data_IF_520210026796
#
_entry.id   IF_520210026796
#
_cell.length_a   1.000
_cell.length_b   1.000
_cell.length_c   1.000
_cell.angle_alpha   90.00
_cell.angle_beta   90.00
_cell.angle_gamma   90.00
#
_symmetry.space_group_name_H-M   'P 1'
#
loop_
_entity.id
_entity.type
_entity.pdbx_description
1 polymer ?
#
# COMPACT_ATOMS: atom_id res chain seq x y z
N UNK A 1 22.83 -26.64 16.37
CA UNK A 1 21.59 -27.83 15.82
C UNK A 1 20.30 -27.15 15.99
N UNK A 2 19.97 -26.49 15.66
CA UNK A 2 18.65 -25.97 14.70
C UNK A 2 17.55 -26.52 15.28
N UNK A 3 16.32 -25.71 15.37
CA UNK A 3 15.66 -24.41 14.48
C UNK A 3 14.64 -24.24 15.07
N UNK A 4 14.22 -22.99 14.96
CA UNK A 4 13.06 -22.13 14.89
C UNK A 4 11.94 -22.61 15.89
N UNK A 5 11.43 -20.85 16.34
CA UNK A 5 9.86 -20.42 16.18
C UNK A 5 9.67 -19.04 16.42
N UNK A 6 9.60 -18.44 14.94
CA UNK A 6 9.34 -16.90 14.69
C UNK A 6 8.18 -17.03 14.24
N UNK A 7 6.81 -16.69 14.46
CA UNK A 7 5.47 -15.93 13.87
C UNK A 7 4.74 -16.19 15.13
N UNK A 8 4.34 -13.99 15.07
CA UNK A 8 3.23 -13.67 15.72
C UNK A 8 2.83 -12.38 15.93
N UNK A 9 2.12 -12.00 14.45
CA UNK A 9 2.14 -10.17 14.98
C UNK A 9 2.49 -9.07 13.63
N UNK A 10 1.46 -9.56 12.69
CA UNK A 10 1.46 -8.08 12.10
C UNK A 10 0.30 -7.85 12.16
N UNK A 11 -0.32 -6.65 12.85
CA UNK A 11 -1.46 -6.42 13.38
C UNK A 11 -1.60 -4.97 13.04
N UNK A 12 -2.62 -4.89 12.04
CA UNK A 12 -3.16 -3.20 11.47
C UNK A 12 -3.27 -2.97 12.29
N UNK A 13 -1.89 -1.48 11.82
CA UNK A 13 -2.02 0.23 12.47
C UNK A 13 -2.29 1.23 11.10
N UNK A 14 -4.08 1.11 10.86
CA UNK A 14 -4.10 2.27 9.91
C UNK A 14 -5.33 3.15 10.33
N UNK A 15 -4.38 3.38 11.84
CA UNK A 15 -5.23 4.62 12.32
C UNK A 15 -4.61 5.40 13.06
N UNK A 16 -4.07 6.41 12.72
CA UNK A 16 -3.65 7.87 13.16
C UNK A 16 -3.37 8.68 12.63
N UNK A 17 -4.28 9.49 12.16
CA UNK A 17 -3.89 10.77 11.00
C UNK A 17 -5.15 11.80 11.17
N UNK A 18 -5.13 11.77 12.83
CA UNK A 18 -6.04 13.60 12.86
C UNK A 18 -5.44 13.78 14.29
N UNK A 19 -3.66 14.52 14.23
CA UNK A 19 -3.87 15.67 15.72
C UNK A 19 -2.48 16.47 15.13
N UNK A 20 -2.43 17.05 14.20
CA UNK A 20 -1.64 18.62 14.39
C UNK A 20 -2.39 19.60 13.97
N UNK A 21 -2.79 20.24 14.69
CA UNK A 21 -3.26 21.28 15.32
C UNK A 21 -3.58 21.41 16.97
N UNK A 22 -2.67 21.80 17.36
CA UNK A 22 -2.33 22.91 18.69
C UNK A 22 -0.50 22.86 18.98
N UNK A 23 -0.58 24.16 18.65
CA UNK A 23 1.02 24.39 18.75
C UNK A 23 1.06 25.69 18.45
N UNK A 24 0.36 26.79 18.79
CA UNK A 24 0.25 28.49 18.41
C UNK A 24 1.95 29.11 18.27
N UNK A 25 2.78 28.91 17.39
CA UNK A 25 3.77 30.03 17.18
C UNK A 25 3.93 30.15 15.64
N UNK A 26 3.60 31.27 14.94
CA UNK A 26 3.61 31.82 13.40
C UNK A 26 4.94 31.81 13.19
N UNK A 27 5.08 30.16 12.83
CA UNK A 27 6.19 29.87 11.48
C UNK A 27 6.46 30.53 10.82
N UNK A 28 7.40 31.67 10.43
CA UNK A 28 7.97 31.96 9.51
C UNK A 28 8.05 31.41 8.43
N UNK A 29 7.09 31.39 7.58
CA UNK A 29 7.49 30.74 6.41
C UNK A 29 8.46 31.21 5.07
N UNK A 30 8.89 30.78 4.80
CA UNK A 30 10.22 31.30 3.18
C UNK A 30 9.44 30.41 1.80
N UNK A 31 9.62 30.98 0.90
CA UNK A 31 9.37 29.71 -0.01
C UNK A 31 10.62 29.67 -0.42
N UNK A 32 10.55 28.36 -0.49
CA UNK A 32 11.86 27.62 -1.27
C UNK A 32 11.97 27.44 -2.65
N UNK A 33 11.21 27.28 -3.39
CA UNK A 33 11.33 26.94 -5.08
C UNK A 33 9.69 27.01 -5.33
N UNK A 34 9.25 27.09 -6.64
CA UNK A 34 8.35 26.83 -7.47
C UNK A 34 8.75 25.65 -8.53
N UNK A 35 8.15 24.51 -8.49
CA UNK A 35 8.34 23.85 -9.39
C UNK A 35 7.12 24.06 -10.74
N UNK A 36 7.31 22.95 -11.93
CA UNK A 36 6.44 23.26 -13.07
C UNK A 36 5.31 22.53 -12.86
N UNK A 37 5.03 21.96 -11.54
CA UNK A 37 3.56 21.41 -11.69
C UNK A 37 2.20 21.74 -11.64
N UNK A 38 1.08 21.20 -11.97
CA UNK A 38 -0.18 21.74 -12.38
C UNK A 38 -0.31 22.19 -11.25
N UNK A 39 -0.71 23.31 -11.34
CA UNK A 39 -1.53 23.70 -9.76
C UNK A 39 -3.16 24.01 -10.15
N UNK A 40 -3.74 22.77 -9.15
CA UNK A 40 -5.12 22.30 -8.89
C UNK A 40 -5.73 22.08 -7.49
N UNK A 41 -6.35 21.93 -6.85
CA UNK A 41 -6.87 22.13 -6.09
C UNK A 41 -6.70 20.86 -5.34
N UNK A 42 -6.96 20.92 -3.86
CA UNK A 42 -7.71 19.63 -2.83
C UNK A 42 -7.32 18.54 -2.61
N UNK A 43 -5.89 17.52 -3.22
CA UNK A 43 -5.17 16.62 -2.94
C UNK A 43 -3.95 16.67 -3.90
N UNK A 44 -3.00 16.56 -2.77
CA UNK A 44 -1.23 16.38 -2.93
C UNK A 44 -1.42 15.33 -3.87
N UNK A 45 -1.37 15.56 -5.23
CA UNK A 45 -0.87 15.06 -5.94
C UNK A 45 0.67 14.25 -5.83
N UNK A 46 1.20 13.03 -5.49
CA UNK A 46 2.17 12.08 -5.94
C UNK A 46 2.88 13.19 -6.43
N UNK A 47 4.35 13.30 -5.78
CA UNK A 47 5.26 13.55 -6.95
C UNK A 47 6.32 12.64 -8.03
N UNK A 48 5.58 11.30 -7.70
CA UNK A 48 5.65 10.35 -8.63
C UNK A 48 4.63 10.31 -10.08
N UNK A 49 4.80 10.00 -10.78
CA UNK A 49 4.59 9.65 -12.29
C UNK A 49 5.02 8.95 -13.13
N UNK A 50 4.04 7.81 -13.59
CA UNK A 50 4.48 7.00 -14.81
C UNK A 50 4.59 8.21 -16.14
N UNK A 51 5.58 8.19 -17.06
CA UNK A 51 5.25 8.33 -17.87
C UNK A 51 5.32 7.25 -19.19
N UNK A 52 5.56 6.44 -19.06
CA UNK A 52 5.40 5.14 -20.01
C UNK A 52 5.74 3.71 -19.96
N UNK A 53 4.95 2.78 -20.11
CA UNK A 53 5.22 1.45 -19.55
C UNK A 53 5.43 0.34 -21.06
N UNK A 54 6.43 -0.05 -21.06
CA UNK A 54 6.56 -1.11 -21.87
C UNK A 54 6.62 -2.60 -21.50
N UNK A 55 6.96 -3.86 -21.86
CA UNK A 55 7.07 -4.71 -21.69
C UNK A 55 8.97 -5.11 -21.33
N UNK A 56 9.38 -4.99 -20.02
CA UNK A 56 10.50 -5.02 -19.52
C UNK A 56 10.87 -3.65 -18.99
N UNK A 57 10.31 -2.62 -19.34
CA UNK A 57 10.70 -1.51 -18.63
C UNK A 57 9.59 -0.37 -18.14
N UNK A 58 10.04 0.05 -17.21
CA UNK A 58 8.73 1.33 -16.96
C UNK A 58 9.56 3.00 -16.79
N UNK A 59 9.26 3.91 -17.54
CA UNK A 59 9.56 4.95 -17.36
C UNK A 59 9.12 6.28 -16.16
N UNK A 60 9.54 6.80 -15.44
CA UNK A 60 8.96 7.53 -14.45
C UNK A 60 9.84 9.33 -14.30
N UNK A 61 9.03 10.28 -13.78
CA UNK A 61 9.48 11.66 -13.36
C UNK A 61 8.93 11.90 -12.09
N UNK A 62 9.75 11.91 -11.44
CA UNK A 62 9.78 12.68 -10.41
C UNK A 62 9.48 14.21 -10.00
N UNK A 63 8.50 14.87 -9.44
CA UNK A 63 8.55 16.20 -9.56
C UNK A 63 8.25 16.96 -8.62
N UNK A 64 8.72 18.17 -8.06
CA UNK A 64 8.31 18.60 -7.03
C UNK A 64 7.40 19.74 -7.02
N UNK A 65 6.27 20.18 -6.91
CA UNK A 65 5.27 21.32 -6.74
C UNK A 65 5.86 22.61 -6.38
N UNK A 66 6.35 22.51 -5.13
CA UNK A 66 6.76 23.83 -4.45
C UNK A 66 7.60 23.22 -3.25
N UNK A 67 8.00 24.23 -2.46
CA UNK A 67 8.26 23.79 -1.02
C UNK A 67 8.63 24.80 -0.02
N UNK A 68 8.97 24.65 1.29
CA UNK A 68 8.63 26.18 2.39
C UNK A 68 9.68 25.80 2.97
N UNK A 69 10.43 26.28 4.17
CA UNK A 69 11.17 26.23 5.15
C UNK A 69 10.72 26.54 5.97
N UNK A 70 10.57 26.38 7.53
CA UNK A 70 9.73 26.14 8.56
C UNK A 70 10.73 26.49 9.30
N UNK A 71 11.14 27.33 10.47
CA UNK A 71 11.64 27.21 11.39
C UNK A 71 11.32 26.54 12.82
N UNK A 72 11.54 25.76 13.65
CA UNK A 72 10.85 24.61 14.55
C UNK A 72 12.09 24.54 15.66
N UNK A 73 11.74 25.10 16.94
CA UNK A 73 12.77 25.13 18.27
C UNK A 73 12.31 23.69 18.97
N UNK A 74 13.38 22.92 19.09
CA UNK A 74 13.36 21.62 19.73
C UNK A 74 13.13 21.47 21.18
N UNK A 75 13.28 20.31 21.86
CA UNK A 75 13.55 20.33 23.33
C UNK A 75 14.70 20.76 23.57
N UNK A 76 16.14 20.83 22.99
CA UNK A 76 17.53 21.11 22.95
C UNK A 76 17.45 22.52 22.98
N UNK A 77 16.53 23.45 22.98
CA UNK A 77 16.00 24.76 23.17
C UNK A 77 16.73 25.46 21.67
N UNK A 78 17.52 24.66 20.83
CA UNK A 78 17.99 24.90 19.45
C UNK A 78 16.63 25.43 18.35
N UNK A 79 17.05 26.37 17.48
CA UNK A 79 16.04 26.30 16.12
C UNK A 79 16.61 25.92 15.18
N UNK A 80 15.82 24.93 14.34
CA UNK A 80 16.08 23.88 13.55
C UNK A 80 15.68 24.51 11.87
N UNK A 81 15.87 24.06 10.72
CA UNK A 81 14.90 24.35 9.46
C UNK A 81 14.20 23.15 9.54
N UNK A 82 13.57 23.38 9.13
CA UNK A 82 12.31 22.02 8.71
C UNK A 82 12.06 22.65 6.79
N UNK A 83 11.93 21.14 6.08
CA UNK A 83 11.34 21.51 4.80
C UNK A 83 10.10 20.58 4.71
N UNK A 84 9.16 21.61 3.93
CA UNK A 84 7.40 21.30 4.08
C UNK A 84 7.35 21.24 2.48
N UNK A 85 7.37 20.20 1.70
CA UNK A 85 7.40 19.80 0.38
C UNK A 85 5.84 18.91 0.43
N UNK A 86 5.13 20.01 -0.18
CA UNK A 86 3.99 18.41 -0.58
C UNK A 86 4.33 17.05 -1.52
N UNK A 87 3.51 16.06 -1.07
CA UNK A 87 3.72 14.90 -1.60
C UNK A 87 4.66 14.14 -1.06
N UNK A 88 5.41 14.58 -0.33
CA UNK A 88 7.09 13.81 0.92
C UNK A 88 6.36 14.28 1.84
N UNK A 89 6.80 12.97 3.03
CA UNK A 89 6.80 13.17 4.34
C UNK A 89 8.35 13.28 5.11
N UNK A 90 8.07 13.28 6.12
CA UNK A 90 9.48 13.61 7.19
C UNK A 90 9.47 12.15 8.04
N UNK A 91 10.35 11.19 7.30
CA UNK A 91 10.50 9.83 7.62
C UNK A 91 11.69 9.41 7.82
N UNK A 92 12.41 8.97 8.82
CA UNK A 92 13.82 8.36 9.83
C UNK A 92 13.40 7.49 10.67
N UNK A 93 14.91 7.09 10.55
CA UNK A 93 15.14 6.96 12.27
C UNK A 93 15.57 7.77 13.31
N UNK A 94 15.16 7.77 14.38
CA UNK A 94 15.29 8.63 15.31
C UNK A 94 16.81 9.14 15.56
N UNK A 95 17.44 10.14 15.83
CA UNK A 95 18.26 10.85 16.00
C UNK A 95 19.34 11.56 14.64
N UNK A 96 19.04 11.22 13.27
CA UNK A 96 19.28 11.35 12.28
C UNK A 96 18.28 11.99 11.48
N UNK A 97 19.09 13.36 10.35
CA UNK A 97 18.65 14.36 9.77
C UNK A 97 17.40 13.96 8.95
N UNK A 98 16.01 14.99 9.32
CA UNK A 98 14.70 14.87 8.82
C UNK A 98 15.16 14.79 7.27
N UNK A 99 14.72 13.94 6.83
CA UNK A 99 14.91 14.34 5.80
C UNK A 99 13.13 14.03 4.29
N UNK A 100 13.14 14.84 4.28
CA UNK A 100 11.60 14.53 3.27
C UNK A 100 11.58 13.23 2.38
N UNK A 101 10.82 12.38 2.49
CA UNK A 101 10.94 11.13 1.39
C UNK A 101 9.34 10.54 0.97
N UNK A 102 9.30 10.71 0.02
CA UNK A 102 8.17 9.61 -0.47
C UNK A 102 8.16 8.16 -0.78
N UNK A 103 7.00 6.82 -0.15
CA UNK A 103 7.25 5.69 -0.70
C UNK A 103 6.12 5.48 -1.31
N UNK A 104 6.33 4.03 -2.65
CA UNK A 104 5.19 4.34 -3.27
C UNK A 104 5.95 2.54 -3.59
N UNK A 105 4.75 1.43 -3.79
CA UNK A 105 4.53 0.40 -4.32
C UNK A 105 3.93 0.11 -5.78
N UNK A 106 5.47 -0.30 -6.38
CA UNK A 106 4.85 -0.66 -7.71
C UNK A 106 4.95 -1.92 -7.73
N UNK A 107 3.70 -2.70 -8.86
CA UNK A 107 3.75 -4.02 -8.51
C UNK A 107 4.59 -4.11 -9.97
N UNK A 108 4.87 -5.14 -9.50
CA UNK A 108 5.89 -5.99 -10.80
C UNK A 108 5.57 -7.39 -10.91
N UNK A 109 6.11 -7.90 -12.39
CA UNK A 109 6.01 -9.10 -12.89
C UNK A 109 6.09 -10.44 -11.54
N UNK A 110 5.42 -11.42 -11.32
CA UNK A 110 5.96 -12.19 -10.58
C UNK A 110 7.31 -12.85 -10.62
N UNK A 111 8.59 -12.88 -9.97
CA UNK A 111 9.77 -13.08 -10.08
C UNK A 111 10.29 -12.10 -10.83
N UNK A 112 10.25 -11.04 -11.54
CA UNK A 112 11.18 -10.02 -11.88
C UNK A 112 11.94 -9.69 -10.94
N UNK A 113 13.28 -9.56 -11.91
CA UNK A 113 14.44 -8.66 -11.29
C UNK A 113 14.60 -7.48 -11.33
N UNK A 114 14.24 -6.58 -10.66
CA UNK A 114 14.24 -5.38 -10.56
C UNK A 114 15.69 -4.71 -10.86
N UNK A 115 15.93 -3.40 -11.62
CA UNK A 115 16.87 -2.57 -11.50
C UNK A 115 16.39 -1.03 -12.04
N UNK A 116 16.89 -0.20 -10.78
CA UNK A 116 16.47 1.11 -10.55
C UNK A 116 17.91 1.81 -11.35
N UNK A 117 17.29 2.54 -12.65
CA UNK A 117 18.19 3.40 -13.38
C UNK A 117 17.68 5.27 -13.20
N UNK A 118 18.93 5.81 -12.56
CA UNK A 118 18.51 7.45 -12.60
C UNK A 118 18.68 8.01 -14.09
N UNK A 119 17.86 8.63 -15.06
CA UNK A 119 18.46 8.84 -16.42
C UNK A 119 18.80 10.59 -15.88
N UNK A 120 18.44 11.39 -15.01
CA UNK A 120 19.01 12.50 -14.78
C UNK A 120 18.43 12.74 -13.77
N UNK A 121 18.83 14.16 -12.62
CA UNK A 121 18.23 14.91 -11.62
C UNK A 121 18.91 16.46 -12.00
N UNK A 122 17.69 17.26 -12.01
CA UNK A 122 17.95 18.88 -11.87
C UNK A 122 18.15 18.93 -9.81
N UNK A 123 19.29 19.09 -9.50
CA UNK A 123 19.69 19.89 -8.46
C UNK A 123 19.40 21.55 -8.58
N UNK A 124 18.74 21.72 -7.24
CA UNK A 124 18.54 23.19 -6.90
C UNK A 124 19.50 22.97 -5.37
N UNK A 125 20.42 24.05 -5.12
CA UNK A 125 21.16 24.38 -3.81
C UNK A 125 19.89 25.17 -2.97
N UNK A 126 19.98 24.78 -1.93
CA UNK A 126 19.43 26.18 -0.99
C UNK A 126 20.49 26.78 -0.35
N UNK A 127 20.38 28.21 -0.48
CA UNK A 127 20.96 29.45 0.08
C UNK A 127 20.99 29.67 1.60
N UNK A 128 22.16 29.34 2.24
CA UNK A 128 23.08 29.62 3.54
C UNK A 128 22.64 28.98 4.25
N UNK A 129 23.52 28.32 5.30
CA UNK A 129 23.47 27.24 6.29
C UNK A 129 22.21 26.78 6.90
N UNK A 130 21.54 26.03 6.25
CA UNK A 130 20.59 25.07 7.16
C UNK A 130 21.03 23.99 8.10
N UNK A 131 20.08 23.74 9.09
CA UNK A 131 20.45 22.71 10.04
C UNK A 131 19.03 21.99 10.05
N UNK A 132 19.12 20.63 9.53
CA UNK A 132 17.76 19.91 9.63
C UNK A 132 17.64 19.55 10.87
N UNK A 133 16.38 19.31 11.17
CA UNK A 133 16.01 19.18 12.95
C UNK A 133 16.48 17.59 12.74
N UNK A 134 16.92 16.70 13.75
CA UNK A 134 16.54 15.30 13.79
C UNK A 134 15.06 14.37 14.14
N UNK A 135 14.77 13.85 13.52
CA UNK A 135 13.63 12.95 13.96
C UNK A 135 13.68 12.60 15.35
N UNK A 136 12.61 12.59 16.03
CA UNK A 136 12.27 12.27 17.09
C UNK A 136 11.56 11.17 17.28
N UNK A 137 11.97 10.08 18.19
CA UNK A 137 11.11 9.03 18.59
C UNK A 137 9.30 9.59 18.81
N UNK A 138 9.04 8.48 17.94
CA UNK A 138 7.10 8.50 17.59
C UNK A 138 6.97 8.70 19.23
N UNK A 139 5.69 9.90 19.62
CA UNK A 139 5.05 9.51 20.78
C UNK A 139 3.99 8.73 20.77
N UNK A 140 3.86 7.71 22.15
CA UNK A 140 2.73 7.20 22.26
C UNK A 140 1.26 7.81 22.36
N UNK A 141 0.62 6.90 21.35
CA UNK A 141 -1.04 7.78 21.53
C UNK A 141 -2.05 6.67 22.71
N UNK A 142 -1.01 6.18 23.88
CA UNK A 142 -1.76 5.47 25.05
C UNK A 142 -1.67 6.64 26.28
N UNK A 143 -2.79 6.84 26.47
CA UNK A 143 -2.48 7.91 27.85
C UNK A 143 -2.68 6.85 28.75
N UNK A 144 -1.86 7.18 29.87
CA UNK A 144 -1.84 6.51 31.38
C UNK A 144 -3.03 6.78 32.03
N UNK A 145 -2.94 5.68 33.36
CA UNK A 145 -4.31 5.96 33.92
C UNK A 145 -5.34 7.37 34.28
N UNK A 146 -3.85 8.53 34.63
CA UNK A 146 -4.42 9.86 35.03
C UNK A 146 -5.07 10.78 33.87
N UNK A 147 -4.77 9.97 32.41
CA UNK A 147 -4.91 10.97 31.55
C UNK A 147 -3.64 11.65 30.54
N UNK A 148 -2.42 11.65 31.63
CA UNK A 148 -1.12 12.23 31.37
C UNK A 148 -0.94 11.23 29.49
N UNK A 149 -0.29 11.74 29.07
CA UNK A 149 0.26 11.90 28.02
C UNK A 149 2.30 11.27 28.03
N UNK A 150 2.58 10.17 28.14
CA UNK A 150 3.88 9.92 28.16
C UNK A 150 5.23 10.74 27.66
N UNK A 151 4.92 12.16 26.58
CA UNK A 151 5.84 13.02 25.89
C UNK A 151 7.01 13.40 26.83
N UNK A 152 6.47 13.61 28.36
CA UNK A 152 7.49 14.45 29.11
C UNK A 152 8.72 13.42 29.23
N UNK A 153 8.77 11.84 29.25
CA UNK A 153 9.70 10.87 29.77
C UNK A 153 10.41 10.81 28.22
N UNK A 154 9.94 11.04 27.04
CA UNK A 154 10.46 10.70 25.92
C UNK A 154 12.15 11.51 25.32
N UNK A 155 13.02 10.82 25.91
CA UNK A 155 14.00 12.08 25.40
C UNK A 155 14.59 12.75 24.07
N UNK A 156 15.59 13.73 24.15
CA UNK A 156 15.40 14.35 22.67
C UNK A 156 16.83 13.79 22.41
N UNK A 157 16.59 13.14 21.14
CA UNK A 157 17.67 12.07 20.51
C UNK A 157 18.18 12.92 19.40
N UNK A 158 19.57 13.02 19.30
CA UNK A 158 20.13 13.69 17.98
C UNK A 158 21.71 13.00 17.84
N UNK A 159 21.83 12.15 16.63
CA UNK A 159 23.33 11.78 16.66
C UNK A 159 24.02 12.47 15.76
N UNK A 160 24.91 13.09 16.88
CA UNK A 160 26.34 13.66 16.86
C UNK A 160 27.07 13.57 15.51
N UNK A 161 27.32 12.10 15.77
CA UNK A 161 28.44 11.28 14.38
C UNK A 161 27.84 11.94 13.58
N UNK A 162 26.72 12.01 13.07
CA UNK A 162 25.79 11.90 12.01
C UNK A 162 25.71 13.58 11.58
N UNK A 163 25.78 14.67 12.50
CA UNK A 163 25.49 15.41 12.26
C UNK A 163 27.04 16.32 12.49
N UNK A 164 28.27 15.57 12.44
CA UNK A 164 29.57 15.74 12.36
C UNK A 164 29.79 15.70 11.07
N UNK A 165 29.46 14.71 10.12
CA UNK A 165 30.01 14.29 8.95
C UNK A 165 29.76 14.80 8.12
N UNK A 166 30.96 14.95 7.86
CA UNK A 166 31.34 15.96 5.69
C UNK A 166 31.45 15.19 4.71
N UNK A 167 29.70 14.45 4.88
CA UNK A 167 29.40 13.76 3.45
C UNK A 167 27.62 14.18 3.26
N UNK A 168 27.37 14.31 2.17
CA UNK A 168 26.14 14.29 1.53
C UNK A 168 25.15 12.82 1.79
N UNK A 169 24.21 13.05 2.99
CA UNK A 169 23.64 11.88 2.76
C UNK A 169 22.34 11.97 1.56
N UNK A 170 21.57 10.49 1.61
CA UNK A 170 21.01 10.49 0.02
C UNK A 170 21.48 11.17 -1.01
N UNK A 171 22.46 11.00 -1.86
CA UNK A 171 23.23 11.28 -2.54
C UNK A 171 21.97 11.17 -3.97
N UNK A 172 21.46 10.16 -3.95
CA UNK A 172 20.77 9.37 -5.12
C UNK A 172 19.24 9.95 -4.34
N UNK A 173 18.39 10.59 -5.44
CA UNK A 173 17.14 10.91 -4.75
C UNK A 173 15.90 9.56 -4.97
N UNK A 174 16.41 8.69 -6.06
CA UNK A 174 15.36 7.73 -5.82
C UNK A 174 16.12 6.48 -5.67
N UNK A 175 15.79 5.97 -4.77
CA UNK A 175 16.44 4.42 -4.59
C UNK A 175 15.16 3.04 -4.39
N UNK A 176 15.82 1.93 -4.29
CA UNK A 176 14.34 0.67 -4.48
C UNK A 176 14.84 -0.05 -2.76
N UNK A 177 13.76 0.12 -2.55
CA UNK A 177 13.89 -0.77 -0.95
C UNK A 177 13.35 -2.06 -1.49
N UNK A 178 12.28 -2.26 -0.45
CA UNK A 178 12.38 -4.14 -0.49
C UNK A 178 10.97 -4.65 -1.26
N UNK A 179 11.24 -5.78 -1.79
CA UNK A 179 10.15 -6.65 -2.69
C UNK A 179 8.94 -7.09 -1.69
N UNK A 180 7.86 -7.12 -1.70
CA UNK A 180 6.79 -7.20 -0.88
C UNK A 180 5.51 -7.63 -1.83
N UNK A 181 4.64 -9.11 -0.97
CA UNK A 181 4.08 -9.71 -1.83
C UNK A 181 2.47 -9.29 -1.01
N UNK A 182 2.01 -8.97 -1.82
CA UNK A 182 0.53 -8.43 -1.30
C UNK A 182 -0.49 -8.82 -2.19
N UNK A 183 -1.30 -10.52 -1.67
CA UNK A 183 -2.58 -10.89 -2.13
C UNK A 183 -1.96 -12.03 -3.47
N UNK A 184 -0.92 -12.59 -3.32
CA UNK A 184 -0.70 -12.81 -4.49
C UNK A 184 0.33 -12.21 -5.41
N UNK A 185 0.17 -10.92 -5.83
CA UNK A 185 1.05 -9.85 -6.41
C UNK A 185 2.35 -9.48 -5.72
N UNK A 186 3.41 -9.42 -6.67
CA UNK A 186 4.96 -9.13 -5.81
C UNK A 186 4.90 -7.44 -6.14
N UNK A 187 5.51 -6.51 -5.50
CA UNK A 187 5.38 -5.31 -5.54
C UNK A 187 6.84 -4.33 -5.08
N UNK A 188 7.65 -3.83 -5.72
CA UNK A 188 8.92 -3.38 -5.45
C UNK A 188 8.46 -2.28 -4.61
N UNK A 189 9.20 -1.57 -3.63
CA UNK A 189 9.17 -0.09 -2.93
C UNK A 189 9.97 0.79 -4.05
N UNK A 190 9.61 1.74 -4.07
CA UNK A 190 10.60 2.83 -4.49
C UNK A 190 10.44 3.78 -3.22
N UNK A 191 11.67 4.30 -2.76
CA UNK A 191 11.70 5.17 -1.81
C UNK A 191 12.59 6.80 -2.40
N UNK A 192 11.57 7.97 -3.32
CA UNK A 192 11.73 9.17 -3.69
C UNK A 192 12.33 9.93 -2.29
N UNK A 193 13.61 10.30 -1.87
CA UNK A 193 14.03 11.03 -1.20
C UNK A 193 14.68 12.22 -1.77
N UNK A 194 14.04 13.91 -1.99
CA UNK A 194 14.25 14.37 -3.18
C UNK A 194 15.24 15.23 -2.41
N UNK A 195 15.93 15.16 -0.81
CA UNK A 195 16.39 16.34 -0.45
C UNK A 195 17.57 15.50 -0.04
N UNK A 196 18.71 16.04 -0.29
CA UNK A 196 20.53 15.73 -0.01
C UNK A 196 20.92 16.64 0.66
N UNK A 197 21.36 16.39 2.01
CA UNK A 197 21.99 17.33 3.26
C UNK A 197 23.39 16.65 3.70
N UNK A 198 24.55 17.76 3.63
CA UNK A 198 25.42 17.71 4.47
C UNK A 198 24.96 18.20 5.70
N UNK A 199 25.27 17.13 6.81
CA UNK A 199 25.22 18.20 7.94
C UNK A 199 26.26 18.80 8.50
N UNK A 200 27.53 18.37 8.83
CA UNK A 200 29.17 19.52 8.80
C UNK A 200 28.75 20.57 8.24
N UNK A 201 28.54 20.73 6.75
CA UNK A 201 28.45 22.21 6.05
C UNK A 201 27.44 22.74 5.99
N UNK A 202 26.51 22.11 6.74
CA UNK A 202 25.01 22.65 6.73
C UNK A 202 24.08 22.96 5.51
N UNK A 203 24.88 22.30 4.29
CA UNK A 203 24.07 22.76 3.19
C UNK A 203 23.32 21.41 2.42
N UNK A 204 22.18 22.38 2.00
CA UNK A 204 20.86 20.96 1.44
C UNK A 204 21.04 21.25 -0.22
N UNK A 205 20.70 20.27 -0.84
CA UNK A 205 20.44 20.27 -1.96
C UNK A 205 19.04 19.84 -2.25
N UNK A 206 18.23 20.16 -2.98
CA UNK A 206 16.63 19.92 -3.45
C UNK A 206 16.17 19.17 -4.96
N UNK A 207 16.62 17.84 -5.64
CA UNK A 207 15.87 17.40 -6.50
C UNK A 207 14.13 17.95 -7.02
N UNK A 208 14.41 18.84 -7.95
CA UNK A 208 13.46 19.25 -8.21
C UNK A 208 12.65 18.88 -9.50
N UNK A 209 13.59 18.10 -10.03
CA UNK A 209 13.11 17.04 -11.07
C UNK A 209 13.96 15.95 -11.33
N UNK A 210 13.29 14.58 -11.34
CA UNK A 210 14.20 13.88 -11.47
C UNK A 210 13.33 12.68 -12.94
N UNK A 211 14.78 11.97 -13.88
CA UNK A 211 13.92 11.28 -14.49
C UNK A 211 14.50 9.88 -14.67
N UNK A 212 13.70 8.89 -14.26
CA UNK A 212 14.33 7.45 -13.69
C UNK A 212 13.51 6.51 -14.40
N UNK A 213 13.92 5.62 -14.58
CA UNK A 213 13.43 3.93 -14.95
C UNK A 213 13.64 2.88 -14.36
N UNK A 214 13.00 1.81 -14.36
CA UNK A 214 12.76 0.36 -13.75
C UNK A 214 13.34 -0.56 -15.06
N UNK A 215 14.05 -1.19 -14.88
CA UNK A 215 14.54 -2.48 -15.82
C UNK A 215 14.12 -4.11 -15.77
N UNK A 216 13.41 -4.02 -16.05
CA UNK A 216 12.28 -5.27 -15.36
C UNK A 216 12.94 -6.90 -16.21
N UNK A 217 13.56 -7.66 -15.43
CA UNK A 217 13.85 -9.12 -16.08
C UNK A 217 13.42 -10.14 -15.63
N UNK A 218 11.91 -10.49 -16.38
CA UNK A 218 11.14 -11.53 -16.24
C UNK A 218 12.02 -13.07 -16.36
N UNK A 219 11.57 -13.70 -15.35
CA UNK A 219 11.88 -15.09 -15.40
C UNK A 219 11.83 -16.06 -16.30
N UNK A 220 12.39 -16.71 -16.50
CA UNK A 220 12.67 -17.51 -18.53
C UNK A 220 11.41 -18.48 -18.11
N UNK A 221 10.94 -19.12 -17.00
CA UNK A 221 9.90 -19.66 -16.27
C UNK A 221 9.05 -18.87 -15.51
N UNK A 222 7.61 -18.95 -15.89
CA UNK A 222 6.65 -18.38 -14.50
C UNK A 222 5.99 -19.57 -13.83
N UNK A 223 6.26 -20.38 -13.17
CA UNK A 223 5.15 -21.23 -12.43
C UNK A 223 3.77 -20.43 -12.45
N UNK A 224 3.17 -20.30 -13.39
CA UNK A 224 2.30 -19.82 -12.85
C UNK A 224 1.50 -20.83 -11.80
N UNK A 225 0.87 -20.93 -10.81
CA UNK A 225 0.26 -21.20 -9.89
C UNK A 225 -1.58 -20.79 -9.87
N UNK A 226 -2.38 -21.68 -10.05
CA UNK A 226 -3.36 -21.29 -10.40
C UNK A 226 -4.16 -20.65 -10.65
N UNK A 227 -4.88 -19.92 -11.78
CA UNK A 227 -5.39 -19.20 -12.09
C UNK A 227 -6.65 -18.87 -11.29
N UNK A 228 -6.81 -17.95 -10.39
CA UNK A 228 -7.59 -17.39 -9.66
C UNK A 228 -9.05 -16.32 -10.24
N UNK A 229 -9.84 -17.18 -10.75
CA UNK A 229 -11.15 -16.26 -11.18
C UNK A 229 -11.99 -15.04 -10.98
N UNK A 230 -11.30 -14.55 -9.40
CA UNK A 230 -11.84 -13.44 -9.15
C UNK A 230 -10.88 -12.29 -9.02
N UNK A 231 -9.79 -12.76 -9.59
CA UNK A 231 -8.58 -11.35 -9.95
C UNK A 231 -8.43 -11.92 -11.35
N UNK A 232 -9.05 -11.41 -12.37
CA UNK A 232 -8.85 -11.35 -13.83
C UNK A 232 -6.98 -10.91 -14.04
N UNK A 233 -6.41 -12.17 -15.02
CA UNK A 233 -5.26 -12.21 -14.77
C UNK A 233 -4.47 -10.82 -16.44
N UNK A 234 -5.04 -9.56 -15.98
CA UNK A 234 -4.53 -8.61 -16.59
C UNK A 234 -3.07 -8.75 -16.96
N UNK A 235 -2.88 -9.41 -17.79
CA UNK A 235 -1.13 -10.43 -17.07
C UNK A 235 -0.08 -9.61 -17.05
N UNK A 236 0.48 -9.67 -16.07
CA UNK A 236 2.28 -9.75 -15.87
C UNK A 236 2.32 -8.35 -16.30
N UNK A 237 1.79 -7.19 -16.38
CA UNK A 237 1.69 -5.54 -16.50
C UNK A 237 2.22 -5.39 -15.47
N UNK A 238 3.32 -4.37 -15.37
CA UNK A 238 3.45 -3.07 -14.50
C UNK A 238 2.26 -1.97 -14.12
N UNK A 239 1.79 -2.44 -12.87
CA UNK A 239 0.65 -1.98 -12.49
C UNK A 239 1.12 -0.56 -11.76
N UNK A 240 2.10 0.06 -11.96
CA UNK A 240 2.89 1.35 -11.72
C UNK A 240 1.53 2.63 -11.59
N UNK A 241 -0.07 2.17 -11.18
CA UNK A 241 -0.59 3.50 -10.62
C UNK A 241 -0.50 3.65 -9.65
N UNK A 242 -0.04 5.28 -9.98
CA UNK A 242 -0.38 5.91 -8.67
C UNK A 242 -1.47 5.97 -8.16
N UNK A 243 -1.63 6.66 -6.55
CA UNK A 243 -2.95 6.60 -5.58
C UNK A 243 -3.75 7.64 -6.81
N UNK A 244 -3.42 8.42 -7.78
CA UNK A 244 -4.27 9.58 -8.49
C UNK A 244 -4.79 8.14 -9.78
N UNK A 245 -4.00 7.46 -10.05
CA UNK A 245 -4.28 6.56 -11.05
C UNK A 245 -5.28 5.78 -10.54
N UNK A 246 -5.54 5.34 -9.38
CA UNK A 246 -6.53 4.41 -8.87
C UNK A 246 -7.57 5.18 -8.69
N UNK A 247 -7.69 6.68 -7.98
CA UNK A 247 -8.62 7.36 -7.53
C UNK A 247 -9.40 7.78 -8.94
N UNK A 248 -8.94 7.75 -9.92
CA UNK A 248 -9.46 8.22 -11.37
C UNK A 248 -9.97 7.09 -12.27
N UNK A 249 -9.45 6.01 -11.72
CA UNK A 249 -10.76 4.35 -12.51
C UNK A 249 -11.32 4.20 -11.36
N UNK A 250 -11.38 4.43 -10.23
CA UNK A 250 -12.53 4.61 -8.76
C UNK A 250 -13.08 5.76 -8.26
N UNK A 251 -13.52 6.67 -8.84
CA UNK A 251 -14.11 7.85 -8.71
C UNK A 251 -15.06 7.35 -7.21
N UNK A 252 -14.68 8.50 -6.11
CA UNK A 252 -15.73 8.01 -5.28
C UNK A 252 -17.24 8.13 -5.33
N UNK A 253 -17.94 8.73 -6.32
CA UNK A 253 -19.43 9.12 -6.82
C UNK A 253 -19.91 8.12 -7.24
N UNK A 254 -19.52 6.78 -7.27
CA UNK A 254 -19.78 5.36 -7.81
C UNK A 254 -20.37 4.81 -6.40
N UNK A 255 -20.62 5.50 -5.37
CA UNK A 255 -21.66 4.87 -4.40
C UNK A 255 -22.86 5.56 -4.59
N UNK A 256 -23.51 4.53 -6.06
CA UNK A 256 -24.70 4.67 -5.98
C UNK A 256 -25.82 4.57 -4.73
N UNK A 257 -26.55 5.57 -4.66
CA UNK A 257 -27.21 5.64 -3.16
C UNK A 257 -27.96 4.27 -3.30
N UNK A 258 -27.49 3.75 -2.25
CA UNK A 258 -29.03 2.96 -1.68
C UNK A 258 -29.98 3.23 -1.39
N UNK A 259 -31.12 3.70 -2.59
CA UNK A 259 -32.37 4.87 -2.32
C UNK A 259 -32.80 3.44 -1.44
N UNK A 260 -32.98 3.86 -0.37
CA UNK A 260 -33.81 3.70 1.00
C UNK A 260 -35.25 3.55 0.87
N UNK A 261 -35.71 4.55 -0.13
CA UNK A 261 -37.43 4.55 -0.69
C UNK A 261 -37.89 3.25 -0.92
N UNK A 262 -37.06 2.43 -1.73
CA UNK A 262 -37.76 1.20 -1.99
C UNK A 262 -37.65 0.34 -1.92
N UNK A 263 -37.15 -0.29 0.08
CA UNK A 263 -37.48 -1.03 0.67
C UNK A 263 -38.86 -1.46 0.75
N UNK A 264 -40.03 -0.96 0.53
CA UNK A 264 -41.18 -1.41 0.97
C UNK A 264 -41.88 -1.89 -0.47
N UNK A 265 -41.81 -2.16 -1.01
CA UNK A 265 -42.62 -2.84 -2.66
C UNK A 265 -41.86 -3.82 -3.47
N UNK A 266 -41.01 -4.86 -3.10
CA UNK A 266 -41.01 -6.28 -3.97
C UNK A 266 -41.62 -6.86 -2.67
N UNK A 267 -43.43 -7.05 -3.08
CA UNK A 267 -43.74 -8.39 -3.30
C UNK A 267 -43.13 -9.17 -4.38
N UNK A 268 -42.76 -10.54 -3.41
CA UNK A 268 -42.99 -11.59 -3.86
C UNK A 268 -42.78 -11.76 -5.40
N UNK A 269 -41.81 -11.36 -6.09
CA UNK A 269 -41.20 -12.29 -7.15
C UNK A 269 -40.18 -13.62 -6.39
N UNK A 270 -40.79 -14.63 -6.65
CA UNK A 270 -39.92 -16.29 -6.14
C UNK A 270 -38.62 -15.63 -7.24
N UNK A 271 -37.56 -15.64 -6.21
CA UNK A 271 -36.28 -15.60 -7.05
C UNK A 271 -36.12 -16.86 -7.60
N UNK A 272 -36.18 -16.99 -8.79
CA UNK A 272 -36.29 -18.13 -9.41
C UNK A 272 -35.08 -19.07 -8.57
N UNK A 273 -35.54 -20.24 -8.14
CA UNK A 273 -34.49 -21.17 -7.80
C UNK A 273 -33.43 -21.07 -6.93
N UNK A 274 -33.77 -21.21 -5.88
CA UNK A 274 -32.45 -21.49 -4.59
C UNK A 274 -32.07 -23.15 -5.05
N UNK A 275 -32.06 -23.56 -5.71
CA UNK A 275 -30.79 -24.43 -6.05
C UNK A 275 -30.00 -24.62 -7.26
N UNK A 276 -29.12 -24.20 -6.78
CA UNK A 276 -27.82 -24.48 -7.87
C UNK A 276 -27.96 -25.83 -8.20
N UNK A 277 -28.13 -26.07 -10.20
CA UNK A 277 -27.97 -27.32 -9.66
C UNK A 277 -26.63 -28.05 -9.83
N UNK A 278 -26.49 -29.34 -9.31
CA UNK A 278 -25.42 -30.31 -9.32
C UNK A 278 -24.25 -29.76 -10.47
N UNK A 279 -24.27 -29.66 -11.82
CA UNK A 279 -23.74 -29.16 -11.97
C UNK A 279 -23.58 -27.99 -12.88
N UNK A 280 -24.03 -26.93 -12.13
CA UNK A 280 -23.71 -25.81 -11.81
C UNK A 280 -23.48 -24.45 -10.74
N UNK A 281 -22.12 -25.42 -10.33
CA UNK A 281 -22.20 -25.13 -8.71
C UNK A 281 -20.33 -24.67 -8.99
N UNK A 282 -19.95 -23.22 -8.79
CA UNK A 282 -18.55 -22.99 -8.33
C UNK A 282 -18.09 -22.96 -6.63
N UNK A 283 -18.89 -23.45 -6.31
CA UNK A 283 -19.08 -23.46 -4.39
C UNK A 283 -19.83 -24.76 -4.22
N UNK A 284 -18.71 -26.32 -3.89
CA UNK A 284 -19.26 -27.32 -3.54
C UNK A 284 -19.14 -27.33 -2.09
N UNK A 285 -20.62 -27.90 -0.76
CA UNK A 285 -19.98 -28.28 0.19
C UNK A 285 -20.61 -29.50 0.37
N UNK A 286 -19.71 -29.73 0.78
CA UNK A 286 -20.27 -31.42 1.71
C UNK A 286 -20.19 -31.66 2.83
N UNK A 287 -21.51 -31.88 3.07
CA UNK A 287 -21.80 -31.81 4.62
C UNK A 287 -22.31 -33.51 5.20
N UNK A 288 -22.40 -33.84 6.42
CA UNK A 288 -23.16 -34.57 7.47
C UNK A 288 -24.54 -34.49 7.08
N UNK A 289 -25.54 -34.91 7.01
CA UNK A 289 -27.18 -34.90 6.71
C UNK A 289 -27.42 -33.95 8.00
N UNK A 290 -26.81 -34.33 9.15
CA UNK A 290 -27.36 -33.91 10.38
C UNK A 290 -27.29 -32.40 10.59
N UNK A 291 -26.20 -31.72 9.68
CA UNK A 291 -25.73 -30.19 9.27
C UNK A 291 -26.47 -29.56 8.34
N UNK A 292 -26.95 -30.54 7.50
CA UNK A 292 -27.35 -29.79 6.38
C UNK A 292 -28.33 -28.46 6.62
N UNK A 293 -29.56 -28.18 7.49
CA UNK A 293 -29.71 -27.64 7.94
C UNK A 293 -29.24 -26.29 8.81
N UNK A 294 -27.61 -26.89 9.56
CA UNK A 294 -27.28 -25.68 9.70
C UNK A 294 -26.30 -24.75 8.87
N UNK A 295 -26.08 -25.38 8.00
CA UNK A 295 -24.95 -24.91 6.87
C UNK A 295 -25.77 -24.36 6.22
N UNK A 296 -27.30 -24.08 5.94
CA UNK A 296 -28.00 -23.46 4.75
C UNK A 296 -27.67 -21.71 5.17
N UNK A 297 -27.68 -21.15 5.92
CA UNK A 297 -27.15 -19.66 6.30
C UNK A 297 -25.64 -19.02 6.22
N UNK A 298 -25.05 -20.39 5.52
CA UNK A 298 -23.47 -19.84 5.33
C UNK A 298 -23.62 -20.15 3.56
N UNK A 299 -24.27 -21.24 2.89
CA UNK A 299 -24.17 -21.30 1.59
C UNK A 299 -25.01 -20.11 0.99
N UNK A 300 -26.36 -19.86 1.73
CA UNK A 300 -27.17 -18.48 1.39
C UNK A 300 -25.89 -17.08 1.38
N UNK A 301 -25.37 -16.96 2.25
CA UNK A 301 -24.33 -16.11 2.73
C UNK A 301 -23.38 -15.63 1.37
N UNK A 302 -22.59 -17.10 1.38
CA UNK A 302 -22.01 -17.22 -0.24
C UNK A 302 -22.49 -17.19 -1.55
N UNK A 303 -23.64 -17.26 -1.69
CA UNK A 303 -24.83 -17.15 -2.94
C UNK A 303 -24.87 -15.29 -2.78
N UNK A 304 -25.18 -14.43 -1.55
CA UNK A 304 -25.43 -13.07 -1.47
C UNK A 304 -24.00 -12.81 -1.95
N UNK A 305 -22.61 -13.41 -1.90
CA UNK A 305 -21.56 -12.94 -2.61
C UNK A 305 -21.06 -12.81 -3.69
N UNK A 306 -22.04 -13.60 -4.57
CA UNK A 306 -21.96 -13.86 -6.05
C UNK A 306 -21.31 -15.65 -6.49
N UNK A 307 -21.11 -16.34 -5.10
CA UNK A 307 -20.79 -18.03 -5.12
C UNK A 307 -22.06 -18.74 -5.79
N UNK A 308 -21.98 -19.10 -7.08
CA UNK A 308 -22.71 -20.02 -7.35
C UNK A 308 -22.31 -21.63 -6.03
N UNK A 309 -23.69 -21.73 -5.27
CA UNK A 309 -22.60 -22.17 -4.16
C UNK A 309 -24.04 -23.84 -3.92
N UNK A 310 -23.77 -25.24 -3.92
CA UNK A 310 -24.26 -26.43 -3.84
C UNK A 310 -24.01 -27.04 -2.83
N UNK A 311 -24.99 -27.40 -1.87
CA UNK A 311 -24.61 -28.18 -0.60
C UNK A 311 -25.07 -29.89 -1.41
N UNK A 312 -24.25 -30.79 -0.99
CA UNK A 312 -24.88 -32.17 -1.29
C UNK A 312 -24.28 -33.01 0.19
N UNK A 313 -24.98 -33.48 0.19
CA UNK A 313 -25.10 -34.16 1.76
C UNK A 313 -24.30 -35.81 1.78
N UNK A 314 -24.09 -35.99 2.61
CA UNK A 314 -23.24 -37.39 2.81
C UNK A 314 -23.63 -38.93 2.08
N UNK A 315 -25.26 -39.08 2.43
CA UNK A 315 -26.46 -39.26 1.35
C UNK A 315 -25.83 -39.44 0.19
N UNK A 316 -25.91 -38.37 -0.39
CA UNK A 316 -26.01 -38.12 -1.86
C UNK A 316 -24.72 -38.50 -2.88
N UNK A 317 -23.37 -38.48 -1.69
CA UNK A 317 -22.13 -38.42 -1.81
C UNK A 317 -21.80 -40.05 -2.48
N UNK A 318 -22.56 -40.58 -1.66
CA UNK A 318 -22.72 -42.57 -1.12
C UNK A 318 -21.61 -42.35 -0.25
N UNK A 319 -21.60 -42.04 0.79
CA UNK A 319 -21.16 -42.60 1.93
C UNK A 319 -19.78 -41.58 2.78
N UNK A 320 -19.27 -41.86 3.80
CA UNK A 320 -18.01 -41.28 4.42
C UNK A 320 -16.95 -41.69 3.90
N UNK A 321 -16.73 -42.37 3.27
CA UNK A 321 -15.43 -43.17 2.82
C UNK A 321 -14.82 -42.05 1.63
N UNK A 322 -13.19 -41.73 1.69
CA UNK A 322 -12.26 -40.85 0.89
C UNK A 322 -12.74 -41.29 -0.74
N UNK A 323 -13.31 -42.31 -1.00
CA UNK A 323 -13.11 -43.11 -2.26
C UNK A 323 -14.58 -42.53 -3.19
N UNK A 324 -15.86 -42.79 -2.06
CA UNK A 324 -16.92 -42.02 -2.20
C UNK A 324 -16.83 -40.80 -2.47
N UNK A 325 -15.86 -39.95 -1.90
CA UNK A 325 -15.87 -38.52 -1.73
C UNK A 325 -15.41 -38.22 -2.78
N UNK A 326 -13.93 -38.40 -3.20
CA UNK A 326 -13.22 -38.24 -4.28
C UNK A 326 -13.75 -38.39 -5.52
N UNK A 327 -14.56 -39.68 -5.81
CA UNK A 327 -15.83 -40.16 -6.76
C UNK A 327 -16.38 -39.05 -7.37
N UNK A 328 -17.03 -38.49 -6.16
CA UNK A 328 -18.07 -37.75 -5.92
C UNK A 328 -17.79 -36.39 -6.87
N UNK A 329 -16.54 -35.63 -6.14
CA UNK A 329 -16.10 -33.96 -6.72
C UNK A 329 -15.54 -34.45 -8.21
N UNK A 330 -14.33 -35.52 -8.28
CA UNK A 330 -14.73 -35.91 -9.87
C UNK A 330 -15.69 -35.90 -10.61
N UNK A 331 -16.53 -36.92 -10.45
CA UNK A 331 -17.94 -36.42 -11.43
C UNK A 331 -18.76 -35.16 -11.52
N UNK A 332 -18.75 -34.24 -10.14
CA UNK A 332 -19.09 -32.90 -10.45
C UNK A 332 -18.10 -32.16 -11.42
N UNK A 333 -16.36 -32.34 -11.05
CA UNK A 333 -15.49 -31.56 -11.63
C UNK A 333 -15.77 -31.82 -12.75
N UNK A 334 -16.14 -32.87 -13.52
CA UNK A 334 -16.22 -33.91 -14.87
C UNK A 334 -17.03 -33.26 -15.50
N UNK A 335 -18.30 -33.21 -14.78
CA UNK A 335 -19.44 -32.84 -15.93
C UNK A 335 -20.19 -30.95 -15.16
N UNK A 336 -19.45 -30.76 -14.34
CA UNK A 336 -20.21 -28.98 -14.12
C UNK A 336 -20.08 -28.55 -15.27
N UNK A 337 -20.76 -27.67 -15.98
CA UNK A 337 -20.90 -26.21 -16.91
C UNK A 337 -19.88 -25.47 -16.27
N UNK A 338 -19.82 -25.19 -15.31
CA UNK A 338 -18.46 -24.42 -14.58
C UNK A 338 -17.82 -24.65 -13.77
N UNK A 339 -15.87 -24.68 -14.09
CA UNK A 339 -15.00 -25.38 -13.30
C UNK A 339 -15.36 -25.03 -11.55
N UNK A 340 -15.33 -26.05 -10.59
CA UNK A 340 -15.55 -26.04 -9.66
C UNK A 340 -14.55 -25.38 -8.98
N UNK A 341 -14.23 -24.29 -7.88
CA UNK A 341 -13.49 -23.33 -7.67
C UNK A 341 -13.10 -23.80 -6.04
N UNK A 342 -13.70 -24.08 -5.17
CA UNK A 342 -13.96 -24.66 -4.06
C UNK A 342 -14.97 -26.06 -3.63
N UNK A 343 -14.24 -26.40 -3.07
CA UNK A 343 -15.22 -27.76 -1.93
C UNK A 343 -14.54 -27.70 -0.62
#
# INVERSE_FOLDING_TARGET
MHIKNTMMGLLVLCVCSQAFAQGNQSAKRRGLFQGSAPAEASGEKSPLSLKSKQRGKADFSSRLSHGDLADVKLKDGKTYTRLLIPGVEAVGEPGMPELPRREELIRIPAGAKVKLVIDSVSWQDIDGEVELPPVQPPLPDARGPNGEKPDTQIPFVKNASVYASDTFLNPEPVSLGGVVRIRGREYVQIIYTPVSYNPAKKTVKVASAVEWHLDLQEPKEIKRRRHDRLMPDEGDALDARTSEDIEAEMPLDNVVPVDSSNLENQDASPSPDLVSVKYDADYLIITPDAFADEIAPFAEWKHKKGFKTYVATLTEVGGTTEAAIKAYIQDVYNNNSVILSFV
#
